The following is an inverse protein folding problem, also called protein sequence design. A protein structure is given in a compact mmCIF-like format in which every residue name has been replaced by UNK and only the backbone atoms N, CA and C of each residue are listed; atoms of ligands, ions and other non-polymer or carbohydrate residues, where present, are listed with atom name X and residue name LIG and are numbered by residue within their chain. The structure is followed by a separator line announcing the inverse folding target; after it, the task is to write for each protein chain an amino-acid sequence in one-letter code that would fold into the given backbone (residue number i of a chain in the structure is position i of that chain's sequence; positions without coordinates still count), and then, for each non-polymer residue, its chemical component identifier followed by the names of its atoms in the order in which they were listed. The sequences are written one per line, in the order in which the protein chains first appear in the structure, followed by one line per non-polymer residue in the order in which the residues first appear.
data_IF_355516528445
#
_entry.id   IF_355516528445
#
_cell.length_a   1.000
_cell.length_b   1.000
_cell.length_c   1.000
_cell.angle_alpha   90.00
_cell.angle_beta   90.00
_cell.angle_gamma   90.00
#
_symmetry.space_group_name_H-M   'P 1'
#
loop_
_entity.id
_entity.type
_entity.pdbx_description
1 polymer ?
#
# COMPACT_ATOMS: atom_id res chain seq x y z
N UNK A 1 -9.76 7.37 17.92
CA UNK A 1 -9.20 6.36 17.48
C UNK A 1 -11.01 5.18 17.10
N UNK A 2 -10.71 4.32 16.24
CA UNK A 2 -12.08 3.69 16.22
C UNK A 2 -11.65 2.36 15.86
N UNK A 3 -12.53 1.51 16.10
CA UNK A 3 -12.58 -0.37 16.06
C UNK A 3 -13.30 -0.34 15.08
N UNK A 4 -12.74 -1.12 14.19
CA UNK A 4 -13.07 -1.44 12.73
C UNK A 4 -13.10 -2.84 12.73
N UNK A 5 -13.95 -3.42 12.45
CA UNK A 5 -14.72 -5.19 12.32
C UNK A 5 -14.83 -4.95 11.26
N UNK A 6 -14.15 -6.02 10.25
CA UNK A 6 -13.95 -6.08 8.76
C UNK A 6 -14.25 -8.19 8.53
N UNK A 7 -15.39 -8.18 7.69
CA UNK A 7 -14.97 -9.85 6.96
C UNK A 7 -14.31 -9.58 5.47
N UNK A 8 -13.75 -10.60 5.34
CA UNK A 8 -12.89 -10.86 4.28
C UNK A 8 -12.60 -12.37 4.02
N UNK A 9 -12.84 -12.47 2.37
CA UNK A 9 -12.40 -14.12 2.09
C UNK A 9 -13.75 -14.49 1.51
N UNK A 10 -13.82 -15.59 1.23
CA UNK A 10 -15.23 -16.88 0.83
C UNK A 10 -15.39 -17.43 2.27
N UNK A 11 -16.75 -18.13 2.03
CA UNK A 11 -16.97 -19.20 2.64
C UNK A 11 -16.79 -20.11 2.04
N UNK A 12 -16.38 -21.27 2.69
CA UNK A 12 -16.22 -22.59 2.45
C UNK A 12 -17.51 -23.87 2.81
N UNK A 13 -18.47 -24.47 2.03
CA UNK A 13 -19.54 -24.80 2.39
C UNK A 13 -19.09 -26.19 2.34
N UNK A 14 -19.09 -27.37 3.40
CA UNK A 14 -18.99 -28.61 3.18
C UNK A 14 -20.00 -29.08 2.43
N UNK A 15 -19.67 -30.07 1.18
CA UNK A 15 -20.61 -31.10 0.74
C UNK A 15 -20.22 -32.41 1.60
N UNK A 16 -18.88 -32.45 1.77
CA UNK A 16 -18.66 -34.06 2.50
C UNK A 16 -17.40 -33.98 3.73
N UNK A 17 -16.84 -34.81 4.18
CA UNK A 17 -15.23 -34.31 4.36
C UNK A 17 -14.62 -33.74 4.05
N UNK A 18 -14.50 -34.14 2.70
CA UNK A 18 -13.23 -33.36 1.89
C UNK A 18 -13.41 -31.93 1.24
N UNK A 19 -14.67 -32.27 0.36
CA UNK A 19 -14.96 -31.35 -1.10
C UNK A 19 -16.25 -30.43 -0.21
N UNK A 20 -16.15 -28.93 -1.00
CA UNK A 20 -17.16 -27.97 -0.41
C UNK A 20 -17.34 -27.10 -1.57
N UNK A 21 -18.63 -26.89 -1.43
CA UNK A 21 -18.87 -25.19 -2.54
C UNK A 21 -18.20 -23.85 -1.92
N UNK A 22 -17.37 -23.05 -2.53
CA UNK A 22 -16.75 -21.34 -2.13
C UNK A 22 -16.91 -20.79 -3.00
N UNK A 23 -17.42 -19.46 -2.80
CA UNK A 23 -16.80 -18.54 -3.53
C UNK A 23 -15.44 -17.81 -3.72
N UNK A 24 -15.30 -17.36 -4.69
CA UNK A 24 -13.77 -17.57 -5.76
C UNK A 24 -12.86 -15.99 -5.36
N UNK A 25 -14.14 -15.50 -4.28
CA UNK A 25 -13.26 -14.29 -3.67
C UNK A 25 -12.08 -14.74 -2.87
N UNK A 26 -10.92 -14.49 -3.13
CA UNK A 26 -9.77 -14.35 -2.57
C UNK A 26 -9.19 -12.89 -1.47
N UNK A 27 -10.18 -12.86 -1.05
CA UNK A 27 -10.29 -11.51 0.34
C UNK A 27 -9.69 -10.18 -0.09
N UNK A 28 -8.90 -10.49 -1.11
CA UNK A 28 -7.72 -9.02 -1.34
C UNK A 28 -8.53 -7.37 -0.77
N UNK A 29 -9.15 -7.13 -1.43
CA UNK A 29 -9.96 -5.65 -0.96
C UNK A 29 -10.27 -5.65 0.39
N UNK A 30 -10.70 -6.86 1.03
CA UNK A 30 -11.01 -6.75 2.57
C UNK A 30 -9.78 -6.51 3.13
N UNK A 31 -8.61 -7.07 3.14
CA UNK A 31 -7.40 -6.93 3.26
C UNK A 31 -6.77 -5.78 3.20
N UNK A 32 -6.53 -5.07 1.95
CA UNK A 32 -6.16 -3.67 1.61
C UNK A 32 -7.84 -2.92 2.21
N UNK A 33 -8.55 -2.56 2.80
CA UNK A 33 -9.57 -2.31 3.27
C UNK A 33 -8.86 -2.47 5.29
N UNK A 34 -8.57 -3.46 5.93
CA UNK A 34 -7.49 -3.39 7.27
C UNK A 34 -6.34 -3.14 7.09
N UNK A 35 -5.64 -3.11 6.07
CA UNK A 35 -4.70 -2.22 6.24
C UNK A 35 -4.75 -1.07 6.30
N UNK A 36 -5.29 -0.05 5.24
CA UNK A 36 -5.91 1.04 5.08
C UNK A 36 -6.32 1.92 6.72
N UNK A 37 -7.21 0.82 7.69
CA UNK A 37 -7.81 0.88 8.96
C UNK A 37 -6.40 1.32 9.84
N UNK A 38 -5.50 0.07 9.68
CA UNK A 38 -5.04 0.08 10.98
C UNK A 38 -3.49 0.82 10.81
N UNK A 39 -2.95 1.64 8.98
CA UNK A 39 -2.68 2.67 8.90
C UNK A 39 -3.13 3.54 9.52
N UNK A 40 -4.14 3.75 9.42
CA UNK A 40 -4.93 5.37 10.49
C UNK A 40 -5.24 5.09 11.85
N UNK A 41 -4.30 4.25 12.27
CA UNK A 41 -4.12 4.04 13.64
C UNK A 41 -5.77 3.96 14.45
N UNK A 42 -6.28 2.82 13.66
CA UNK A 42 -8.19 2.21 14.44
C UNK A 42 -7.29 1.41 14.59
N UNK A 43 -8.22 0.49 16.01
CA UNK A 43 -8.04 -0.81 16.29
C UNK A 43 -9.04 -1.94 15.39
N UNK A 44 -8.25 -2.81 14.28
CA UNK A 44 -8.84 -3.92 13.79
C UNK A 44 -8.96 -4.82 14.12
N UNK A 45 -10.04 -5.62 13.77
CA UNK A 45 -10.83 -6.69 13.64
C UNK A 45 -10.67 -7.72 12.58
N UNK A 46 -9.70 -8.62 11.95
CA UNK A 46 -10.79 -9.38 10.73
C UNK A 46 -11.11 -10.61 10.77
N UNK A 47 -12.64 -10.78 10.48
CA UNK A 47 -12.99 -12.02 10.13
C UNK A 47 -12.60 -12.71 9.37
N UNK A 48 -11.58 -13.34 8.97
CA UNK A 48 -10.52 -14.04 7.84
C UNK A 48 -11.43 -15.21 7.66
N UNK A 49 -11.71 -15.56 6.19
CA UNK A 49 -11.96 -16.71 5.34
C UNK A 49 -10.63 -17.74 5.16
N UNK A 50 -10.91 -18.72 5.47
CA UNK A 50 -9.82 -19.44 6.27
C UNK A 50 -8.00 -19.77 5.40
N UNK A 51 -8.70 -19.24 3.56
CA UNK A 51 -7.43 -19.10 2.82
C UNK A 51 -6.39 -17.94 2.89
N UNK A 52 -7.58 -16.63 3.27
CA UNK A 52 -7.20 -15.24 3.05
C UNK A 52 -6.06 -15.47 4.96
N UNK A 53 -6.79 -15.89 5.62
CA UNK A 53 -6.22 -15.87 7.38
C UNK A 53 -4.64 -16.78 7.19
N UNK A 54 -4.43 -17.45 6.18
CA UNK A 54 -3.29 -17.80 6.37
C UNK A 54 -2.17 -17.76 5.21
N UNK A 55 -2.72 -17.09 3.99
CA UNK A 55 -2.12 -16.24 2.75
C UNK A 55 -1.06 -14.90 2.97
N UNK A 56 -0.64 -14.37 4.28
CA UNK A 56 0.01 -13.60 5.02
C UNK A 56 -0.30 -12.05 3.91
N UNK A 57 -1.37 -12.34 3.76
CA UNK A 57 -2.02 -10.73 2.96
C UNK A 57 -2.66 -9.57 4.12
N UNK A 58 -2.84 -10.12 5.62
CA UNK A 58 -3.07 -8.93 6.45
C UNK A 58 -2.43 -8.31 7.51
N UNK A 59 -2.65 -7.27 8.02
CA UNK A 59 -1.52 -6.62 8.42
C UNK A 59 -1.52 -7.01 9.63
N UNK A 60 -0.66 -7.19 10.45
CA UNK A 60 0.45 -7.67 12.12
C UNK A 60 -0.45 -6.93 12.84
N UNK A 61 -0.45 -5.34 12.40
CA UNK A 61 -1.95 -4.72 13.35
C UNK A 61 -2.82 -5.10 13.47
N UNK A 62 -3.91 -5.84 12.71
CA UNK A 62 -5.29 -6.50 13.03
C UNK A 62 -5.30 -7.59 13.62
N UNK A 63 -6.36 -7.68 14.76
CA UNK A 63 -6.89 -9.41 14.83
C UNK A 63 -7.48 -9.49 14.36
N UNK A 64 -6.99 -11.15 13.80
CA UNK A 64 -7.76 -11.81 13.01
C UNK A 64 -8.12 -13.02 13.57
N UNK A 65 -9.51 -13.40 13.42
CA UNK A 65 -10.15 -14.26 13.78
C UNK A 65 -10.58 -15.38 12.30
N UNK A 66 -9.94 -16.48 12.11
CA UNK A 66 -10.48 -17.13 11.01
C UNK A 66 -12.05 -17.79 11.37
N UNK A 67 -12.73 -17.94 10.06
CA UNK A 67 -13.91 -18.64 9.99
C UNK A 67 -13.85 -19.55 8.28
N UNK A 68 -14.15 -20.90 8.49
CA UNK A 68 -14.55 -21.33 7.25
C UNK A 68 -16.02 -21.24 6.37
N UNK A 69 -17.04 -22.06 7.37
CA UNK A 69 -18.64 -21.98 7.01
C UNK A 69 -19.17 -20.31 7.02
N UNK A 70 -20.19 -19.56 6.34
CA UNK A 70 -21.41 -18.79 7.01
C UNK A 70 -21.70 -19.37 8.21
N UNK A 71 -22.11 -20.00 9.26
CA UNK A 71 -22.60 -20.47 10.19
C UNK A 71 -21.06 -20.13 10.79
N UNK A 72 -19.56 -20.37 10.67
CA UNK A 72 -18.88 -19.55 11.40
C UNK A 72 -18.53 -18.53 11.58
N UNK A 73 -18.62 -17.60 10.36
CA UNK A 73 -18.62 -16.27 10.34
C UNK A 73 -20.24 -15.63 10.95
N UNK A 74 -20.88 -16.30 11.20
CA UNK A 74 -22.01 -15.52 11.96
C UNK A 74 -22.15 -16.22 13.57
N UNK A 75 -21.31 -16.54 13.84
CA UNK A 75 -21.13 -17.59 15.26
C UNK A 75 -19.78 -16.41 15.84
N UNK A 76 -18.95 -15.96 14.96
CA UNK A 76 -17.83 -15.12 15.26
C UNK A 76 -18.17 -13.64 15.11
N UNK A 77 -19.40 -13.52 14.53
CA UNK A 77 -19.79 -11.70 14.54
C UNK A 77 -20.66 -11.81 15.97
N UNK A 78 -21.39 -13.01 15.72
CA UNK A 78 -22.14 -12.83 17.27
C UNK A 78 -21.46 -12.27 18.52
N UNK A 79 -20.47 -12.88 18.55
CA UNK A 79 -19.52 -12.86 19.75
C UNK A 79 -18.95 -11.67 19.82
N UNK A 80 -18.39 -10.85 18.83
CA UNK A 80 -17.48 -10.30 18.50
C UNK A 80 -18.44 -8.71 19.07
N UNK A 81 -19.87 -8.18 18.43
CA UNK A 81 -20.88 -8.03 18.46
C UNK A 81 -21.39 -7.50 20.26
N UNK A 82 -20.86 -8.46 20.63
CA UNK A 82 -21.99 -8.93 22.31
C UNK A 82 -20.48 -8.45 23.54
N UNK A 83 -19.19 -8.99 22.91
CA UNK A 83 -18.08 -9.10 23.82
C UNK A 83 -17.61 -7.54 23.38
N UNK A 84 -17.28 -7.47 22.02
CA UNK A 84 -16.39 -5.59 21.82
C UNK A 84 -17.12 -5.34 20.53
N UNK A 85 -18.05 -4.35 21.03
CA UNK A 85 -18.90 -3.72 19.84
C UNK A 85 -17.91 -2.66 18.85
N UNK A 86 -18.14 -2.71 17.54
CA UNK A 86 -17.45 -1.91 17.12
C UNK A 86 -17.99 -0.60 16.39
N UNK A 87 -16.96 0.44 16.12
CA UNK A 87 -17.46 1.62 16.00
C UNK A 87 -17.96 1.87 14.25
N UNK A 88 -17.04 0.77 13.88
CA UNK A 88 -17.69 0.58 12.47
C UNK A 88 -17.53 -1.17 11.49
N UNK A 89 -18.31 -2.01 10.89
CA UNK A 89 -18.48 -2.85 10.49
C UNK A 89 -18.12 -2.68 9.05
N UNK A 90 -17.06 -3.37 8.07
CA UNK A 90 -16.95 -3.41 6.15
C UNK A 90 -17.38 -4.98 6.11
N UNK A 91 -18.90 -5.64 5.52
CA UNK A 91 -18.77 -6.87 5.26
C UNK A 91 -18.29 -7.26 4.08
N UNK A 92 -17.42 -7.32 3.56
CA UNK A 92 -16.87 -7.77 2.30
C UNK A 92 -16.11 -8.94 2.11
N UNK A 93 -16.95 -9.84 3.13
CA UNK A 93 -16.78 -11.59 2.77
C UNK A 93 -17.46 -11.46 1.68
N UNK A 94 -17.49 -12.73 0.80
CA UNK A 94 -18.12 -13.35 -0.02
C UNK A 94 -18.84 -14.67 0.55
N UNK A 95 -19.66 -14.30 1.07
CA UNK A 95 -20.57 -15.34 1.56
C UNK A 95 -21.17 -16.14 1.24
N UNK A 96 -21.68 -17.22 1.47
CA UNK A 96 -22.08 -18.26 0.26
C UNK A 96 -24.00 -18.25 0.64
N UNK A 97 -24.79 -17.68 -0.46
CA UNK A 97 -26.06 -17.90 -0.72
C UNK A 97 -26.96 -19.32 -0.56
N UNK A 98 -26.13 -20.59 -0.57
CA UNK A 98 -26.78 -21.64 -0.13
C UNK A 98 -25.83 -22.56 -0.05
N UNK A 99 -26.19 -23.07 0.88
CA UNK A 99 -25.22 -24.56 1.50
C UNK A 99 -25.07 -25.72 0.92
N UNK A 100 -24.32 -26.95 0.93
CA UNK A 100 -24.84 -28.32 0.45
C UNK A 100 -25.58 -29.08 1.83
N UNK A 101 -26.55 -30.22 1.82
CA UNK A 101 -26.75 -30.49 2.70
C UNK A 101 -25.74 -31.98 2.64
N UNK A 102 -25.11 -31.43 3.91
CA UNK A 102 -23.92 -31.93 4.18
C UNK A 102 -23.87 -33.50 4.35
N UNK A 103 -23.19 -34.26 4.15
CA UNK A 103 -23.15 -35.85 4.17
C UNK A 103 -21.85 -36.05 5.18
N UNK A 104 -21.93 -36.78 5.77
CA UNK A 104 -20.81 -37.68 6.68
C UNK A 104 -19.73 -38.47 5.77
N UNK A 105 -18.50 -38.17 6.35
CA UNK A 105 -17.39 -39.50 5.71
C UNK A 105 -17.39 -38.21 4.26
N UNK A 106 -16.66 -39.15 3.51
CA UNK A 106 -16.06 -38.90 1.73
C UNK A 106 -16.98 -39.45 0.99
N UNK A 107 -17.86 -38.76 0.23
CA UNK A 107 -18.92 -39.45 -0.77
C UNK A 107 -18.04 -40.44 -1.50
N UNK A 108 -18.85 -41.64 -2.11
CA UNK A 108 -17.76 -42.30 -2.89
C UNK A 108 -17.76 -41.83 -4.11
N UNK A 109 -16.79 -42.17 -5.59
CA UNK A 109 -16.53 -41.89 -6.70
C UNK A 109 -16.86 -42.76 -7.87
N UNK A 110 -17.76 -43.85 -7.55
CA UNK A 110 -18.51 -44.64 -7.98
C UNK A 110 -19.70 -44.57 -9.10
N UNK A 111 -20.35 -43.50 -8.50
CA UNK A 111 -21.05 -43.07 -9.27
C UNK A 111 -20.85 -42.11 -11.02
N UNK A 112 -21.50 -42.52 -11.80
CA UNK A 112 -21.48 -41.81 -12.64
C UNK A 112 -21.85 -39.65 -12.89
N UNK A 113 -23.01 -39.87 -11.73
CA UNK A 113 -23.44 -38.66 -11.45
C UNK A 113 -23.33 -38.20 -10.24
N UNK A 114 -23.12 -37.17 -9.52
CA UNK A 114 -23.27 -36.46 -7.95
C UNK A 114 -24.13 -35.20 -7.95
N UNK A 115 -25.58 -35.76 -8.01
CA UNK A 115 -26.22 -34.52 -7.39
C UNK A 115 -26.21 -34.29 -6.12
N UNK A 116 -25.57 -32.69 -6.01
CA UNK A 116 -26.01 -31.93 -4.69
C UNK A 116 -27.19 -31.01 -4.54
N UNK A 117 -27.64 -31.79 -3.05
CA UNK A 117 -28.95 -30.54 -2.60
C UNK A 117 -28.36 -29.47 -2.38
N UNK A 118 -28.74 -28.30 -2.88
CA UNK A 118 -28.33 -27.08 -1.48
C UNK A 118 -29.63 -26.64 -0.60
N UNK A 119 -29.41 -25.71 0.01
CA UNK A 119 -30.42 -25.39 1.12
C UNK A 119 -29.70 -23.73 0.97
N UNK A 120 -30.41 -22.85 1.48
CA UNK A 120 -30.47 -21.81 1.69
C UNK A 120 -29.64 -20.88 3.00
N UNK A 121 -28.79 -19.89 3.00
CA UNK A 121 -28.03 -19.81 4.17
C UNK A 121 -28.96 -18.85 4.83
N UNK A 122 -28.77 -18.77 6.47
CA UNK A 122 -29.27 -17.47 6.85
C UNK A 122 -28.28 -15.98 6.61
N UNK A 123 -29.44 -15.21 5.95
CA UNK A 123 -28.89 -13.46 5.34
C UNK A 123 -28.47 -12.97 6.61
N UNK A 124 -26.95 -12.78 7.41
CA UNK A 124 -26.52 -12.39 7.96
C UNK A 124 -26.48 -10.76 7.77
N UNK A 125 -26.36 -9.91 6.98
CA UNK A 125 -26.71 -8.89 6.61
C UNK A 125 -27.85 -8.18 7.32
N UNK A 126 -29.14 -8.75 7.23
CA UNK A 126 -30.66 -8.19 7.03
C UNK A 126 -30.47 -7.99 8.84
N UNK A 127 -29.98 -9.14 9.65
CA UNK A 127 -30.25 -9.04 11.20
C UNK A 127 -28.59 -8.09 11.65
N UNK A 128 -28.08 -7.86 10.91
CA UNK A 128 -26.38 -6.98 11.60
C UNK A 128 -27.22 -5.34 11.90
N UNK A 129 -27.99 -4.97 11.49
CA UNK A 129 -28.14 -3.57 12.45
C UNK A 129 -29.02 -3.62 13.89
N UNK A 130 -29.68 -4.83 13.85
CA UNK A 130 -30.29 -5.12 15.29
C UNK A 130 -29.11 -6.04 16.34
N UNK A 131 -28.03 -6.09 15.65
CA UNK A 131 -27.11 -7.03 16.54
C UNK A 131 -25.70 -5.66 16.72
N UNK A 132 -25.84 -4.84 16.21
CA UNK A 132 -24.57 -3.71 16.25
C UNK A 132 -24.94 -2.86 17.26
N UNK A 133 -23.82 -2.05 18.37
CA UNK A 133 -24.69 -0.87 19.00
C UNK A 133 -25.15 0.70 18.18
N UNK A 134 -25.83 1.21 18.76
CA UNK A 134 -27.12 2.26 18.28
C UNK A 134 -25.05 3.26 17.69
N UNK A 135 -25.26 3.51 16.26
CA UNK A 135 -24.03 4.53 15.93
C UNK A 135 -22.93 3.86 15.62
N UNK A 136 -23.18 2.20 15.47
CA UNK A 136 -21.89 1.56 14.19
C UNK A 136 -22.22 2.04 13.13
N UNK A 137 -21.60 2.25 12.43
CA UNK A 137 -21.06 2.27 10.97
C UNK A 137 -21.32 1.18 10.37
N UNK A 138 -22.00 0.67 9.21
CA UNK A 138 -21.91 -0.83 8.34
C UNK A 138 -21.86 -0.37 7.23
N UNK A 139 -21.01 -0.87 6.21
CA UNK A 139 -21.05 -0.97 4.80
C UNK A 139 -20.70 -2.86 4.42
N UNK A 140 -22.03 -2.67 3.38
CA UNK A 140 -22.62 -3.72 2.33
C UNK A 140 -21.13 -3.59 1.50
N UNK A 141 -21.77 -4.74 0.88
CA UNK A 141 -20.68 -5.26 -0.51
C UNK A 141 -21.80 -5.72 -1.67
N UNK A 142 -20.99 -5.21 -2.58
CA UNK A 142 -22.41 -5.87 -3.16
C UNK A 142 -21.59 -6.05 -5.32
N UNK A 143 -21.01 -7.45 -5.67
CA UNK A 143 -20.40 -7.30 -6.81
C UNK A 143 -21.72 -7.91 -7.72
N UNK A 144 -21.68 -7.19 -8.96
CA UNK A 144 -22.16 -7.74 -10.31
C UNK A 144 -21.48 -8.29 -11.56
N UNK A 145 -21.98 -8.15 -12.58
CA UNK A 145 -20.93 -8.66 -13.99
C UNK A 145 -21.70 -7.90 -15.07
N UNK A 146 -20.99 -6.79 -15.72
CA UNK A 146 -21.44 -6.80 -17.14
C UNK A 146 -22.83 -5.83 -16.48
N UNK A 147 -22.44 -4.52 -15.74
CA UNK A 147 -23.72 -4.03 -15.08
C UNK A 147 -23.48 -2.25 -15.53
N UNK A 148 -24.15 -1.33 -15.75
CA UNK A 148 -24.22 -0.50 -15.87
C UNK A 148 -23.73 0.68 -14.37
N UNK A 149 -23.02 1.92 -14.59
CA UNK A 149 -23.20 2.63 -13.48
C UNK A 149 -24.32 2.89 -12.48
N UNK A 150 -25.67 3.00 -13.49
CA UNK A 150 -27.18 3.08 -12.67
C UNK A 150 -27.37 2.02 -12.22
N UNK A 151 -27.30 0.96 -12.86
CA UNK A 151 -27.64 -0.36 -12.36
C UNK A 151 -26.59 -0.62 -10.98
N UNK A 152 -25.56 -0.18 -10.95
CA UNK A 152 -24.95 -0.62 -9.56
C UNK A 152 -25.68 0.52 -8.47
N UNK A 153 -25.64 1.42 -8.80
CA UNK A 153 -26.89 2.74 -7.76
C UNK A 153 -27.75 2.21 -7.80
N UNK A 154 -28.53 1.87 -8.18
CA UNK A 154 -30.03 1.27 -7.85
C UNK A 154 -29.76 0.19 -6.98
N UNK A 155 -28.70 -0.99 -7.34
CA UNK A 155 -28.83 -2.20 -6.81
C UNK A 155 -28.02 -1.81 -5.37
N UNK A 156 -27.09 -1.15 -4.79
CA UNK A 156 -26.20 -0.51 -3.87
C UNK A 156 -27.23 0.57 -3.36
N UNK A 157 -28.29 0.95 -3.41
CA UNK A 157 -28.94 2.12 -2.44
C UNK A 157 -30.14 1.19 -2.42
N UNK A 158 -30.76 0.08 -3.13
CA UNK A 158 -31.54 -0.93 -2.80
C UNK A 158 -30.89 -1.37 -1.87
N UNK A 159 -29.93 -2.02 -1.10
CA UNK A 159 -29.18 -3.17 -0.21
C UNK A 159 -29.12 -2.14 0.89
N UNK A 160 -28.80 -1.02 0.66
CA UNK A 160 -28.47 -0.27 1.93
C UNK A 160 -30.19 -0.04 2.72
N UNK A 161 -31.10 0.43 1.58
CA UNK A 161 -32.41 0.47 2.31
C UNK A 161 -32.99 -0.87 2.88
N UNK A 162 -33.28 -2.05 2.14
CA UNK A 162 -33.14 -3.33 2.92
C UNK A 162 -32.53 -3.65 4.24
N UNK A 163 -31.83 -3.85 4.27
CA UNK A 163 -30.57 -4.33 5.14
C UNK A 163 -29.85 -3.24 5.92
N UNK A 164 -30.28 -2.33 6.05
CA UNK A 164 -30.34 -0.93 6.70
C UNK A 164 -28.89 -0.56 7.15
N UNK A 165 -28.19 -0.49 5.98
CA UNK A 165 -26.76 0.14 5.95
C UNK A 165 -26.89 1.49 6.11
N UNK A 166 -25.75 1.92 5.98
CA UNK A 166 -24.99 3.96 6.07
C UNK A 166 -24.37 4.06 4.95
N UNK A 167 -24.12 2.30 3.81
CA UNK A 167 -23.45 2.09 2.92
C UNK A 167 -23.29 1.01 2.38
N UNK A 168 -23.42 0.94 0.94
CA UNK A 168 -23.16 -0.20 0.35
C UNK A 168 -22.02 -0.10 -1.18
N UNK A 169 -21.10 -0.68 -1.02
CA UNK A 169 -19.93 -0.67 -2.08
C UNK A 169 -20.46 -1.58 -3.19
N UNK A 170 -20.87 -1.12 -4.44
CA UNK A 170 -21.13 -1.51 -5.40
C UNK A 170 -20.13 -1.60 -6.40
N UNK A 171 -19.99 -2.97 -6.85
CA UNK A 171 -18.15 -2.40 -8.19
C UNK A 171 -18.84 -3.68 -9.12
N UNK A 172 -18.52 -3.33 -10.81
CA UNK A 172 -18.49 -4.85 -11.44
C UNK A 172 -17.32 -5.40 -11.66
N UNK A 173 -17.35 -7.06 -11.66
CA UNK A 173 -16.26 -7.79 -11.99
C UNK A 173 -15.80 -7.72 -13.35
N UNK A 174 -16.51 -7.46 -14.26
CA UNK A 174 -15.97 -6.90 -15.64
C UNK A 174 -14.65 -5.99 -15.39
N UNK A 175 -14.72 -5.02 -14.67
CA UNK A 175 -14.04 -3.66 -14.58
C UNK A 175 -12.76 -3.97 -13.80
N UNK A 176 -12.82 -4.82 -13.08
CA UNK A 176 -11.68 -5.44 -11.84
C UNK A 176 -10.69 -5.67 -12.79
N UNK A 177 -9.10 -4.98 -12.76
CA UNK A 177 -8.20 -5.19 -13.08
C UNK A 177 -7.07 -5.67 -12.09
N UNK A 178 -5.63 -5.72 -12.46
CA UNK A 178 -4.57 -6.14 -11.72
C UNK A 178 -4.33 -4.15 -10.79
N UNK A 179 -4.42 -3.20 -11.52
CA UNK A 179 -4.15 -1.94 -11.21
C UNK A 179 -5.49 -1.09 -10.84
N UNK A 180 -6.37 -1.25 -11.90
CA UNK A 180 -7.77 -1.17 -11.75
C UNK A 180 -8.89 -2.12 -10.92
N UNK A 181 -9.51 -0.87 -10.01
CA UNK A 181 -10.31 -1.77 -8.80
C UNK A 181 -11.53 -0.37 -8.67
N UNK A 182 -12.60 -0.49 -9.89
CA UNK A 182 -13.36 0.88 -9.50
C UNK A 182 -14.53 0.12 -8.87
N UNK A 183 -15.04 1.40 -8.17
CA UNK A 183 -16.34 1.32 -7.14
C UNK A 183 -16.92 2.28 -7.10
N UNK A 184 -18.10 2.03 -7.11
CA UNK A 184 -19.89 2.85 -6.72
C UNK A 184 -20.05 3.10 -4.96
N UNK A 185 -19.85 3.85 -3.87
CA UNK A 185 -20.33 3.81 -2.74
C UNK A 185 -21.77 4.45 -3.01
N UNK A 186 -22.85 3.94 -2.71
CA UNK A 186 -23.94 4.13 -2.41
C UNK A 186 -24.52 4.08 -1.08
N UNK A 187 -25.56 5.02 -0.87
CA UNK A 187 -25.76 5.99 -0.02
C UNK A 187 -28.04 4.87 0.53
N UNK A 188 -28.13 5.23 1.62
CA UNK A 188 -29.61 4.94 1.31
C UNK A 188 -30.26 5.77 1.09
N UNK A 189 -29.88 7.48 0.61
CA UNK A 189 -30.60 8.04 0.51
C UNK A 189 -30.60 8.42 -1.07
N UNK A 190 -29.94 7.46 -1.66
CA UNK A 190 -29.67 7.58 -3.24
C UNK A 190 -28.32 8.45 -3.49
N UNK A 191 -27.78 8.73 -2.99
CA UNK A 191 -26.35 9.53 -3.12
C UNK A 191 -25.15 8.59 -3.28
N UNK A 192 -24.34 9.07 -4.50
CA UNK A 192 -23.20 8.19 -4.48
C UNK A 192 -22.02 8.69 -5.14
N UNK A 193 -20.59 8.27 -4.60
CA UNK A 193 -19.72 8.44 -5.18
C UNK A 193 -18.45 7.49 -5.64
N UNK A 194 -18.19 7.89 -6.54
CA UNK A 194 -17.29 6.88 -7.63
C UNK A 194 -15.79 6.79 -6.95
N UNK A 195 -15.52 5.89 -6.88
CA UNK A 195 -13.71 5.45 -6.45
C UNK A 195 -13.04 4.67 -7.84
N UNK A 196 -12.01 5.34 -8.24
CA UNK A 196 -11.03 4.79 -9.00
C UNK A 196 -9.47 4.73 -8.72
N UNK A 197 -8.67 3.96 -9.82
CA UNK A 197 -7.64 3.43 -9.60
C UNK A 197 -7.09 2.44 -8.63
N UNK A 198 -6.09 2.04 -8.51
CA UNK A 198 -5.24 1.03 -7.70
C UNK A 198 -6.16 0.43 -6.29
N UNK A 199 -6.02 -0.81 -5.81
CA UNK A 199 -7.03 -1.76 -5.03
C UNK A 199 -6.52 -0.86 -3.31
N UNK A 200 -5.21 -0.82 -3.37
CA UNK A 200 -4.81 -0.16 -2.47
C UNK A 200 -5.31 1.49 -2.20
N UNK A 201 -5.18 2.06 -2.94
CA UNK A 201 -5.73 3.68 -2.78
C UNK A 201 -6.94 3.46 -2.57
N UNK A 202 -7.97 2.99 -3.92
CA UNK A 202 -9.24 2.83 -3.36
C UNK A 202 -9.53 2.38 -1.85
N UNK A 203 -8.92 1.60 -1.52
CA UNK A 203 -8.98 0.88 0.01
C UNK A 203 -8.94 2.55 0.83
N UNK A 204 -7.84 2.71 0.85
CA UNK A 204 -7.73 3.92 1.61
C UNK A 204 -9.02 5.13 1.47
N UNK A 205 -9.11 5.51 0.19
CA UNK A 205 -9.57 6.63 -0.22
C UNK A 205 -11.46 6.40 0.60
N UNK A 206 -11.56 4.47 0.33
CA UNK A 206 -12.86 4.26 0.84
C UNK A 206 -13.08 4.16 2.48
N UNK A 207 -11.83 3.58 3.23
CA UNK A 207 -11.66 4.31 4.96
C UNK A 207 -12.00 5.16 4.82
N UNK A 208 -10.86 6.35 4.74
CA UNK A 208 -11.14 7.84 5.18
C UNK A 208 -12.52 8.55 4.50
N UNK A 209 -13.43 7.99 3.56
CA UNK A 209 -15.07 8.42 3.35
C UNK A 209 -16.04 8.00 4.21
N UNK A 210 -15.59 6.41 4.87
CA UNK A 210 -16.72 5.99 5.60
C UNK A 210 -16.25 6.10 7.23
N UNK A 211 -14.77 6.53 7.64
CA UNK A 211 -14.60 6.96 8.96
C UNK A 211 -14.06 7.82 9.23
N UNK A 212 -14.35 9.10 8.61
CA UNK A 212 -13.73 10.58 8.55
C UNK A 212 -11.97 10.79 8.53
N UNK A 213 -12.07 11.86 8.77
CA UNK A 213 -10.31 12.18 9.06
C UNK A 213 -10.18 11.68 10.34
N UNK A 214 -8.94 11.58 10.58
CA UNK A 214 -8.47 11.12 12.04
C UNK A 214 -8.36 12.55 12.69
N UNK A 215 -9.09 12.38 13.80
CA UNK A 215 -9.45 13.83 14.70
C UNK A 215 -8.11 13.83 15.64
N UNK A 216 -7.33 14.79 15.69
CA UNK A 216 -6.03 14.77 16.65
C UNK A 216 -6.75 15.88 17.96
N UNK A 217 -6.53 15.24 18.92
CA UNK A 217 -6.90 16.26 20.24
C UNK A 217 -6.10 17.31 20.34
N UNK A 218 -6.45 19.08 20.27
CA UNK A 218 -5.26 19.52 19.86
C UNK A 218 -4.80 19.72 21.68
N UNK A 219 -3.87 19.75 22.37
CA UNK A 219 -3.22 20.42 23.44
C UNK A 219 -2.94 21.49 23.51
N UNK A 220 -3.19 22.66 24.34
CA UNK A 220 -3.27 23.78 24.23
C UNK A 220 -1.52 24.22 23.78
N UNK A 221 -1.32 25.32 23.02
CA UNK A 221 0.22 25.27 22.40
C UNK A 221 0.64 26.15 23.65
N UNK A 222 1.68 25.02 24.32
CA UNK A 222 3.08 25.87 24.45
C UNK A 222 3.80 26.44 23.95
N UNK A 223 3.65 27.91 23.91
CA UNK A 223 4.66 29.05 23.58
C UNK A 223 4.61 29.87 22.96
N UNK A 224 5.51 31.15 23.09
CA UNK A 224 4.84 32.36 23.17
C UNK A 224 5.54 32.94 21.78
N UNK A 225 4.92 34.22 21.32
CA UNK A 225 5.09 34.92 20.16
C UNK A 225 6.48 35.14 19.98
N UNK A 226 7.03 35.59 18.90
CA UNK A 226 8.03 37.15 18.45
C UNK A 226 6.81 37.42 16.86
N UNK A 227 6.67 38.76 17.00
CA UNK A 227 5.45 39.11 16.12
C UNK A 227 6.57 39.75 15.09
N UNK A 228 7.34 38.81 14.17
CA UNK A 228 7.62 39.57 12.91
C UNK A 228 8.03 38.74 12.00
N UNK A 229 6.98 38.47 10.63
CA UNK A 229 7.28 38.00 9.48
C UNK A 229 5.64 38.28 8.66
N UNK A 230 5.76 38.75 7.31
CA UNK A 230 4.36 39.42 7.11
C UNK A 230 4.25 38.26 5.69
N UNK A 231 2.31 37.91 6.52
CA UNK A 231 1.56 37.63 4.79
C UNK A 231 2.89 36.60 3.63
N UNK A 232 1.86 35.40 3.73
CA UNK A 232 1.80 34.50 2.09
C UNK A 232 0.86 33.89 3.51
N UNK A 233 -0.15 33.20 2.09
CA UNK A 233 -1.02 32.75 2.67
C UNK A 233 -0.90 31.11 2.48
N UNK A 234 0.34 30.44 2.05
CA UNK A 234 0.33 29.16 1.73
C UNK A 234 1.27 28.42 2.35
N UNK A 235 2.60 28.91 3.44
CA UNK A 235 2.72 28.03 4.29
C UNK A 235 2.47 28.60 5.75
N UNK A 236 1.61 28.47 6.21
CA UNK A 236 1.21 29.15 7.19
C UNK A 236 0.40 27.73 8.57
N UNK A 237 0.86 27.09 8.68
CA UNK A 237 0.85 26.22 10.46
C UNK A 237 1.88 25.18 10.08
N UNK A 238 2.48 24.74 11.62
CA UNK A 238 3.56 23.22 11.86
C UNK A 238 4.92 23.70 10.70
N UNK A 239 5.80 23.29 10.98
CA UNK A 239 6.16 22.20 12.43
C UNK A 239 7.35 22.83 13.11
N UNK A 240 7.27 23.04 14.16
CA UNK A 240 8.88 23.38 15.02
C UNK A 240 8.19 22.93 16.39
N UNK A 241 9.11 22.01 17.22
CA UNK A 241 9.56 21.74 18.17
C UNK A 241 8.35 20.14 18.57
N UNK A 242 8.85 19.23 18.03
CA UNK A 242 8.11 18.20 18.80
C UNK A 242 8.97 17.48 19.71
N UNK A 243 8.56 17.16 20.96
CA UNK A 243 9.70 16.13 22.27
C UNK A 243 10.00 14.78 21.78
N UNK A 244 11.07 14.06 22.48
CA UNK A 244 10.92 13.10 22.49
C UNK A 244 9.61 12.64 22.64
N UNK A 245 9.47 11.05 22.23
CA UNK A 245 8.50 10.14 22.61
C UNK A 245 6.96 10.72 22.25
N UNK A 246 6.48 11.58 21.14
CA UNK A 246 5.52 12.28 20.94
C UNK A 246 4.69 11.54 19.42
N UNK A 247 3.80 11.21 18.96
CA UNK A 247 3.46 10.97 17.73
C UNK A 247 2.77 12.12 16.77
N UNK A 248 3.41 11.62 15.94
CA UNK A 248 2.32 13.02 14.66
C UNK A 248 1.91 12.61 13.33
N UNK A 249 0.58 12.80 12.79
CA UNK A 249 0.28 11.91 11.80
C UNK A 249 0.05 12.61 10.54
N UNK A 250 -0.79 12.12 9.80
CA UNK A 250 -0.36 12.57 7.73
C UNK A 250 0.32 11.96 6.94
N UNK A 251 -0.33 11.22 6.37
CA UNK A 251 -0.83 10.60 5.02
C UNK A 251 -0.76 11.90 3.80
N UNK A 252 -0.59 11.08 2.85
CA UNK A 252 -0.74 9.86 2.22
C UNK A 252 0.35 9.26 1.17
N UNK A 253 -0.08 7.74 0.69
CA UNK A 253 1.14 7.13 -0.13
C UNK A 253 1.24 6.22 0.40
N UNK A 254 2.21 5.79 0.56
CA UNK A 254 2.65 3.86 1.03
C UNK A 254 4.07 3.76 1.99
N UNK A 255 4.10 4.52 3.13
CA UNK A 255 5.06 4.62 4.45
C UNK A 255 4.56 4.06 5.81
N UNK A 256 5.41 3.80 6.10
CA UNK A 256 5.58 2.95 7.45
C UNK A 256 6.31 3.16 8.47
N UNK A 257 6.04 3.17 9.87
CA UNK A 257 6.58 3.85 11.36
C UNK A 257 7.61 2.77 11.79
N UNK A 258 8.69 3.11 12.05
CA UNK A 258 9.73 2.83 13.45
C UNK A 258 9.54 3.26 14.75
N UNK A 259 10.34 2.60 15.51
CA UNK A 259 10.85 3.58 16.84
C UNK A 259 12.38 3.40 17.65
N UNK A 260 12.46 4.57 17.37
CA UNK A 260 14.12 5.05 17.80
C UNK A 260 14.28 5.04 19.50
N UNK A 261 15.29 4.17 19.46
CA UNK A 261 16.00 4.33 21.10
C UNK A 261 17.11 4.38 21.17
N UNK A 262 17.29 5.47 21.78
CA UNK A 262 18.71 5.82 22.30
C UNK A 262 19.82 4.60 22.95
N UNK A 263 20.73 4.70 23.05
CA UNK A 263 21.54 3.59 24.14
C UNK A 263 22.28 4.57 25.05
N UNK A 264 23.02 3.92 26.03
CA UNK A 264 23.68 4.33 26.91
C UNK A 264 25.21 5.09 26.54
N UNK A 265 25.54 4.72 25.70
CA UNK A 265 26.73 5.31 24.83
C UNK A 265 26.08 6.64 23.93
N UNK A 266 25.00 7.05 23.98
CA UNK A 266 24.39 8.03 23.16
C UNK A 266 24.44 7.87 21.51
N UNK A 267 24.09 6.40 21.38
CA UNK A 267 23.82 6.14 19.97
C UNK A 267 22.26 5.15 19.76
N UNK A 268 21.71 5.94 18.35
CA UNK A 268 20.29 5.43 17.87
C UNK A 268 20.10 4.05 17.49
N UNK A 269 19.35 3.26 18.21
CA UNK A 269 18.86 2.33 17.82
C UNK A 269 17.68 2.28 17.42
N UNK A 270 16.96 2.00 15.75
CA UNK A 270 15.76 2.05 14.93
C UNK A 270 15.20 0.32 15.21
N UNK A 271 14.18 0.31 15.91
CA UNK A 271 13.49 -0.82 15.86
C UNK A 271 12.31 -0.92 14.31
N UNK A 272 12.81 -1.30 13.34
CA UNK A 272 12.16 -1.42 12.64
C UNK A 272 10.94 -3.31 12.62
N UNK A 273 9.26 -2.59 12.26
CA UNK A 273 8.74 -3.60 12.61
C UNK A 273 9.26 -5.13 11.69
N UNK A 274 9.44 -6.10 11.72
CA UNK A 274 8.79 -7.10 10.68
C UNK A 274 8.33 -7.12 9.88
N UNK A 275 6.54 -6.92 9.71
CA UNK A 275 6.36 -6.64 9.01
C UNK A 275 6.07 -5.69 7.36
N UNK A 276 7.48 -4.76 8.27
CA UNK A 276 7.71 -4.11 6.67
C UNK A 276 9.01 -4.36 6.13
N UNK A 277 9.97 -4.91 6.78
CA UNK A 277 10.96 -5.79 6.37
C UNK A 277 10.32 -6.81 5.11
N UNK A 278 9.15 -7.87 5.77
CA UNK A 278 8.43 -8.81 4.86
C UNK A 278 7.92 -8.62 3.80
N UNK A 279 7.23 -7.17 3.62
CA UNK A 279 6.19 -6.48 3.08
C UNK A 279 7.54 -5.99 2.03
N UNK A 280 8.76 -5.22 2.19
CA UNK A 280 9.42 -5.29 1.23
C UNK A 280 10.19 -6.37 0.51
N UNK A 281 10.77 -7.38 1.23
CA UNK A 281 10.83 -8.59 0.53
C UNK A 281 9.61 -8.71 -0.21
N UNK A 282 8.41 -9.12 0.08
CA UNK A 282 7.43 -9.33 -0.32
C UNK A 282 7.14 -8.66 -1.57
N UNK A 283 7.12 -7.42 -1.91
CA UNK A 283 7.70 -6.38 -3.05
C UNK A 283 8.76 -6.67 -4.14
N UNK A 284 10.06 -7.01 -3.34
CA UNK A 284 11.34 -7.47 -3.88
C UNK A 284 11.10 -8.95 -4.70
N UNK A 285 10.15 -10.17 -4.15
CA UNK A 285 9.55 -10.94 -4.90
C UNK A 285 8.93 -11.02 -5.40
N UNK A 286 7.62 -10.11 -5.85
CA UNK A 286 6.71 -10.10 -6.74
C UNK A 286 7.47 -10.13 -8.17
N UNK A 287 7.71 -11.09 -9.00
CA UNK A 287 8.06 -11.06 -10.51
C UNK A 287 6.81 -10.15 -11.22
N UNK A 288 6.84 -9.41 -11.80
CA UNK A 288 5.96 -8.95 -13.38
C UNK A 288 6.28 -7.42 -13.59
N UNK A 289 6.31 -7.47 -14.72
CA UNK A 289 6.33 -5.81 -15.76
C UNK A 289 7.26 -5.59 -15.81
N UNK A 290 8.26 -5.22 -17.09
CA UNK A 290 8.90 -4.90 -18.24
C UNK A 290 10.14 -3.70 -17.84
N UNK A 291 11.27 -3.53 -18.60
CA UNK A 291 11.89 -2.65 -18.84
C UNK A 291 11.86 -1.91 -19.65
N UNK A 292 11.60 -0.68 -19.98
CA UNK A 292 11.44 0.63 -21.10
C UNK A 292 13.29 0.57 -21.37
N UNK A 293 13.43 0.59 -22.65
CA UNK A 293 14.26 1.41 -23.46
C UNK A 293 14.36 1.72 -24.65
N UNK A 294 14.93 2.94 -25.15
CA UNK A 294 14.82 3.25 -26.40
C UNK A 294 14.53 2.25 -27.56
N UNK A 295 13.76 2.15 -28.71
CA UNK A 295 13.31 1.24 -29.83
C UNK A 295 14.60 1.12 -30.43
N UNK A 296 15.30 2.18 -30.61
CA UNK A 296 16.28 2.13 -31.60
C UNK A 296 17.37 0.82 -31.32
N UNK A 297 17.17 0.70 -29.59
CA UNK A 297 18.31 0.11 -29.16
C UNK A 297 17.25 -1.83 -29.10
N UNK A 298 16.47 -1.83 -29.87
CA UNK A 298 16.03 -3.40 -29.55
C UNK A 298 16.97 -4.51 -29.95
N UNK A 299 18.01 -4.10 -31.25
CA UNK A 299 18.67 -4.97 -31.95
C UNK A 299 19.79 -5.31 -30.65
N UNK A 300 20.16 -4.55 -29.95
CA UNK A 300 21.26 -4.81 -28.96
C UNK A 300 21.00 -5.45 -27.63
N UNK A 301 19.56 -5.14 -27.19
CA UNK A 301 18.76 -5.74 -26.40
C UNK A 301 18.19 -7.47 -26.70
N UNK A 302 17.51 -7.64 -27.55
CA UNK A 302 17.44 -8.91 -28.50
C UNK A 302 18.52 -10.02 -28.64
N UNK A 303 19.68 -9.27 -29.24
CA UNK A 303 21.44 -9.99 -28.98
C UNK A 303 21.85 -10.43 -27.82
N UNK A 304 21.04 -9.78 -26.52
CA UNK A 304 21.44 -10.42 -25.02
C UNK A 304 20.52 -10.94 -24.56
N UNK A 305 19.63 -11.90 -25.47
CA UNK A 305 18.34 -12.98 -25.03
C UNK A 305 17.55 -11.90 -23.92
N UNK A 306 17.14 -10.48 -24.50
CA UNK A 306 15.77 -10.20 -23.85
C UNK A 306 14.15 -10.44 -24.71
N UNK A 307 13.70 -10.81 -24.27
CA UNK A 307 12.37 -10.81 -24.38
C UNK A 307 11.98 -9.37 -24.92
N UNK A 308 11.36 -8.55 -26.77
CA UNK A 308 10.83 -7.73 -26.62
C UNK A 308 9.17 -7.93 -26.62
N UNK A 309 8.50 -7.19 -25.69
CA UNK A 309 7.35 -7.42 -25.95
C UNK A 309 6.43 -6.41 -26.70
N UNK A 310 6.31 -4.99 -26.61
CA UNK A 310 5.55 -4.04 -27.38
C UNK A 310 6.26 -3.30 -27.39
N UNK A 311 6.03 -1.68 -28.15
CA UNK A 311 6.34 -0.71 -28.65
C UNK A 311 5.25 0.10 -28.22
N UNK A 312 5.81 1.11 -27.00
CA UNK A 312 4.53 2.28 -27.04
C UNK A 312 5.30 3.80 -26.80
N UNK A 313 5.00 4.65 -27.43
CA UNK A 313 5.63 6.08 -27.48
C UNK A 313 6.63 6.23 -28.27
N UNK A 314 6.69 4.95 -28.62
CA UNK A 314 8.87 5.49 -28.80
C UNK A 314 9.68 3.71 -28.07
N UNK A 315 8.91 3.94 -26.62
CA UNK A 315 9.90 2.81 -25.69
C UNK A 315 9.67 1.60 -26.44
N UNK A 316 10.76 0.64 -26.26
CA UNK A 316 10.51 -1.10 -26.46
C UNK A 316 10.17 -1.41 -24.87
N UNK A 317 9.32 -2.18 -24.57
CA UNK A 317 8.86 -2.79 -23.73
C UNK A 317 9.87 -4.55 -23.50
N UNK A 318 10.89 -4.36 -22.78
CA UNK A 318 11.23 -5.95 -22.53
C UNK A 318 11.16 -6.64 -21.13
N UNK A 319 10.16 -7.75 -21.80
CA UNK A 319 9.89 -8.80 -20.72
C UNK A 319 10.96 -9.79 -19.98
N UNK A 320 11.42 -9.50 -18.53
CA UNK A 320 12.23 -10.07 -17.86
C UNK A 320 12.13 -11.47 -17.32
N UNK A 321 12.97 -12.39 -17.78
CA UNK A 321 13.23 -13.48 -16.96
C UNK A 321 13.80 -13.74 -16.17
N UNK A 322 13.13 -13.98 -14.36
CA UNK A 322 13.64 -13.68 -13.73
C UNK A 322 14.67 -14.59 -12.94
N UNK A 323 15.82 -14.83 -13.67
CA UNK A 323 16.81 -15.61 -13.18
C UNK A 323 18.38 -14.98 -14.28
N UNK A 324 19.28 -13.84 -14.27
CA UNK A 324 20.10 -13.79 -14.82
C UNK A 324 21.11 -13.06 -13.92
N UNK A 325 22.24 -13.48 -14.33
CA UNK A 325 23.64 -12.94 -13.68
C UNK A 325 24.05 -11.66 -13.81
N UNK A 326 23.52 -11.12 -15.21
CA UNK A 326 23.67 -9.40 -15.36
C UNK A 326 22.36 -8.69 -15.52
N UNK A 327 21.76 -8.70 -14.46
CA UNK A 327 21.16 -7.52 -13.77
C UNK A 327 21.48 -7.19 -12.31
N UNK A 328 22.01 -6.67 -11.77
CA UNK A 328 22.53 -5.95 -10.95
C UNK A 328 21.15 -5.05 -10.23
N UNK A 329 21.15 -5.49 -8.74
CA UNK A 329 20.20 -4.76 -7.94
C UNK A 329 20.80 -3.29 -7.14
N UNK A 330 20.15 -2.41 -7.11
CA UNK A 330 20.70 -1.02 -6.41
C UNK A 330 19.52 -0.50 -5.56
N UNK A 331 20.14 0.63 -4.82
CA UNK A 331 19.09 1.52 -3.73
C UNK A 331 19.51 2.51 -4.20
N UNK A 332 18.69 4.04 -3.75
CA UNK A 332 19.25 5.15 -3.78
C UNK A 332 18.57 5.90 -2.91
N UNK A 333 18.72 7.38 -2.43
CA UNK A 333 18.24 8.30 -1.57
C UNK A 333 17.80 9.34 -2.33
N UNK A 334 16.64 10.23 -2.63
CA UNK A 334 16.61 11.42 -2.59
C UNK A 334 16.13 12.37 -1.64
N UNK A 335 17.47 12.76 -1.29
CA UNK A 335 17.06 13.91 0.14
C UNK A 335 16.40 15.06 -0.04
N UNK A 336 15.04 15.51 -0.19
CA UNK A 336 14.98 16.96 -0.05
C UNK A 336 14.79 17.98 1.31
N UNK A 337 15.21 18.49 1.34
CA UNK A 337 15.25 19.91 3.06
C UNK A 337 14.62 20.53 2.16
N UNK A 338 12.94 21.18 2.73
CA UNK A 338 12.28 21.78 2.69
C UNK A 338 12.71 23.10 3.20
N UNK A 339 13.40 23.13 4.31
CA UNK A 339 13.82 24.37 4.77
C UNK A 339 14.91 25.44 3.93
N UNK A 340 15.90 24.37 3.31
CA UNK A 340 16.49 24.63 2.76
C UNK A 340 15.95 24.77 0.74
N UNK A 341 15.22 24.70 0.72
CA UNK A 341 14.48 24.33 -0.75
C UNK A 341 15.21 23.61 -1.57
N UNK A 342 16.03 22.50 -1.20
CA UNK A 342 17.07 22.09 -1.66
C UNK A 342 17.02 20.58 -1.84
N UNK A 343 17.94 19.85 -2.94
CA UNK A 343 17.56 18.26 -3.36
C UNK A 343 19.55 17.80 -2.74
N UNK A 344 19.68 17.43 -2.24
CA UNK A 344 20.70 16.05 -2.38
C UNK A 344 21.10 15.81 -2.98
N UNK A 345 22.24 15.79 -3.95
CA UNK A 345 22.75 15.44 -4.95
C UNK A 345 24.48 15.32 -5.30
N UNK A 346 24.68 14.47 -5.45
CA UNK A 346 26.40 14.52 -5.62
C UNK A 346 26.93 13.99 -6.91
N UNK A 347 28.58 14.45 -7.48
CA UNK A 347 29.04 14.33 -8.43
C UNK A 347 29.63 13.10 -8.36
N UNK A 348 30.01 11.94 -9.08
CA UNK A 348 30.27 10.69 -9.48
C UNK A 348 31.98 10.91 -8.94
N UNK A 349 32.31 10.58 -8.28
CA UNK A 349 34.15 10.55 -8.32
C UNK A 349 34.60 9.37 -8.90
N UNK A 350 33.61 7.88 -9.14
CA UNK A 350 34.16 7.05 -8.84
C UNK A 350 32.94 5.90 -9.99
N UNK A 351 33.41 4.55 -10.29
CA UNK A 351 32.23 3.94 -11.11
C UNK A 351 32.07 4.24 -12.56
N UNK A 352 30.56 3.72 -12.91
CA UNK A 352 30.22 4.78 -13.95
C UNK A 352 29.96 6.24 -14.26
N UNK A 353 29.57 7.00 -14.76
CA UNK A 353 29.30 8.02 -15.37
C UNK A 353 30.21 9.47 -14.31
N UNK A 354 31.57 8.80 -14.35
CA UNK A 354 32.26 9.74 -13.52
C UNK A 354 31.94 11.49 -14.03
N UNK A 355 31.54 12.35 -13.03
CA UNK A 355 31.63 13.57 -13.44
C UNK A 355 30.05 14.13 -12.99
N UNK A 356 28.75 13.04 -13.44
CA UNK A 356 27.61 13.27 -13.30
C UNK A 356 27.13 12.98 -12.03
N UNK A 357 26.04 13.96 -12.39
CA UNK A 357 24.73 14.29 -11.12
C UNK A 357 24.18 12.63 -10.81
N UNK A 358 23.99 12.41 -9.38
CA UNK A 358 23.10 11.24 -8.72
C UNK A 358 22.68 11.58 -7.57
N UNK A 359 21.67 10.73 -7.58
CA UNK A 359 21.07 10.41 -5.87
C UNK A 359 22.59 9.27 -5.32
N UNK A 360 22.56 9.79 -4.32
CA UNK A 360 23.40 9.15 -3.20
C UNK A 360 22.50 7.65 -3.09
N UNK A 361 23.43 6.82 -3.58
CA UNK A 361 22.54 5.09 -3.35
C UNK A 361 23.99 4.18 -4.61
N UNK A 362 24.27 2.93 -4.17
CA UNK A 362 25.06 1.99 -4.24
C UNK A 362 24.51 0.41 -4.38
N UNK A 363 25.37 -0.66 -4.59
CA UNK A 363 24.67 -1.77 -4.53
C UNK A 363 24.03 -2.56 -3.52
N UNK A 364 23.22 -3.61 -3.27
CA UNK A 364 22.78 -4.19 -2.35
C UNK A 364 23.68 -5.61 -1.73
N UNK A 365 24.51 -5.35 -0.60
CA UNK A 365 25.04 -6.43 -0.18
C UNK A 365 24.02 -7.89 0.03
N UNK A 366 24.81 -9.06 -0.33
CA UNK A 366 24.48 -10.40 0.09
C UNK A 366 23.29 -10.58 1.46
N UNK A 367 22.50 -10.74 1.49
CA UNK A 367 21.46 -10.55 2.41
C UNK A 367 20.46 -9.20 2.92
N UNK A 368 21.54 -8.04 2.19
CA UNK A 368 20.95 -6.54 2.32
C UNK A 368 19.46 -6.75 1.63
N UNK A 369 18.58 -5.75 2.57
CA UNK A 369 17.48 -5.56 1.55
C UNK A 369 17.21 -3.62 1.28
N UNK A 370 16.66 -3.45 0.11
CA UNK A 370 16.96 -2.15 -0.26
C UNK A 370 16.70 -1.37 0.26
N UNK A 371 16.12 -1.01 1.50
CA UNK A 371 15.86 0.07 1.91
C UNK A 371 16.95 0.17 3.21
N UNK A 372 17.49 -0.75 3.63
CA UNK A 372 18.99 -1.15 4.64
C UNK A 372 20.20 -0.60 3.90
N UNK A 373 19.79 -1.16 2.40
CA UNK A 373 20.90 -0.49 1.70
C UNK A 373 20.91 1.18 0.97
N UNK A 374 20.02 1.28 0.88
CA UNK A 374 19.53 2.93 0.54
C UNK A 374 19.99 4.19 1.39
N UNK A 375 19.45 3.37 3.15
CA UNK A 375 20.65 4.06 3.97
C UNK A 375 21.98 4.13 4.70
N UNK A 376 22.45 2.90 4.62
CA UNK A 376 23.56 2.80 4.33
C UNK A 376 24.42 3.78 3.23
N UNK A 377 24.50 3.16 1.99
CA UNK A 377 24.82 4.40 1.41
C UNK A 377 24.28 5.86 1.16
N UNK A 378 23.40 6.57 1.56
CA UNK A 378 23.44 8.02 2.10
C UNK A 378 24.59 8.22 3.24
N UNK A 379 24.54 7.31 4.03
CA UNK A 379 25.14 7.30 5.18
C UNK A 379 26.84 7.22 4.92
N UNK A 380 26.94 6.54 3.96
CA UNK A 380 28.64 6.43 3.14
C UNK A 380 29.26 7.43 2.79
N UNK A 381 28.35 7.46 1.49
CA UNK A 381 28.36 8.72 0.98
C UNK A 381 28.14 10.21 1.23
N UNK A 382 27.66 10.50 1.96
CA UNK A 382 27.58 11.45 1.99
C UNK A 382 27.61 12.03 3.92
N UNK A 383 27.80 11.04 4.87
CA UNK A 383 27.42 11.28 6.16
C UNK A 383 26.19 11.51 6.88
N UNK A 384 25.29 11.57 6.06
CA UNK A 384 23.98 12.57 6.85
C UNK A 384 23.17 11.20 7.33
N UNK A 385 23.21 10.69 8.11
CA UNK A 385 22.11 10.11 9.00
C UNK A 385 20.95 10.61 9.44
N UNK A 386 19.82 10.19 8.60
CA UNK A 386 18.59 10.86 8.69
C UNK A 386 17.44 10.05 9.68
N UNK A 387 16.97 10.50 10.52
CA UNK A 387 16.30 10.19 11.57
C UNK A 387 14.71 9.42 10.94
N UNK A 388 14.73 8.38 10.44
CA UNK A 388 13.86 7.71 9.61
C UNK A 388 12.56 7.59 10.17
N UNK A 389 11.69 8.12 9.89
CA UNK A 389 9.68 8.23 9.93
C UNK A 389 8.94 8.03 9.03
N UNK A 390 9.35 8.75 7.70
CA UNK A 390 8.48 8.57 6.44
C UNK A 390 9.31 8.26 5.08
N UNK A 391 8.98 7.40 4.53
CA UNK A 391 9.14 7.21 3.34
C UNK A 391 7.58 7.09 0.83
N UNK A 392 8.12 7.55 -0.49
CA UNK A 392 7.86 6.84 -2.03
C UNK A 392 8.71 6.19 -2.63
N UNK A 393 8.80 5.39 -3.10
CA UNK A 393 9.46 4.43 -3.49
C UNK A 393 9.71 4.32 -5.39
N UNK A 394 10.61 4.70 -5.31
CA UNK A 394 10.22 4.85 -7.31
C UNK A 394 11.42 3.61 -7.98
N UNK A 395 10.89 2.93 -8.67
CA UNK A 395 11.31 2.04 -9.31
C UNK A 395 11.98 2.54 -10.66
N UNK A 396 13.46 2.70 -10.36
CA UNK A 396 14.17 2.93 -11.70
C UNK A 396 14.87 1.69 -12.81
N UNK A 397 14.95 1.15 -13.49
CA UNK A 397 15.74 0.48 -14.33
C UNK A 397 16.19 1.47 -15.57
N UNK A 398 17.64 0.57 -15.59
CA UNK A 398 18.56 1.60 -16.43
C UNK A 398 19.59 0.17 -16.91
N UNK A 399 20.29 0.61 -18.05
CA UNK A 399 21.77 -0.54 -18.55
C UNK A 399 22.18 0.72 -19.43
N UNK A 400 23.25 1.47 -18.74
CA UNK A 400 23.95 2.30 -19.20
C UNK A 400 25.31 1.89 -20.03
N UNK A 401 25.45 0.65 -19.34
CA UNK A 401 27.10 -0.46 -20.40
C UNK A 401 26.36 -1.96 -20.50
N UNK A 402 26.95 -2.82 -20.50
CA UNK A 402 26.78 -4.02 -20.30
C UNK A 402 25.96 -4.79 -19.61
N UNK A 403 25.71 -3.77 -18.37
CA UNK A 403 24.72 -4.83 -17.51
C UNK A 403 23.31 -3.79 -17.34
N UNK A 404 22.37 -4.31 -16.86
CA UNK A 404 21.02 -4.07 -16.34
C UNK A 404 21.18 -3.86 -14.76
N UNK A 405 20.13 -2.66 -14.44
CA UNK A 405 20.44 -2.45 -13.01
C UNK A 405 18.85 -2.18 -12.80
N UNK A 406 18.11 -2.84 -11.41
CA UNK A 406 17.29 -2.37 -10.77
C UNK A 406 17.28 -1.80 -9.72
N UNK A 407 16.99 -0.29 -9.62
CA UNK A 407 17.32 0.58 -8.76
C UNK A 407 16.06 0.79 -7.95
N UNK A 408 16.13 0.70 -6.49
CA UNK A 408 14.68 1.71 -5.75
C UNK A 408 15.40 2.78 -5.30
N UNK A 409 15.02 3.57 -5.62
CA UNK A 409 15.13 4.99 -5.32
C UNK A 409 14.27 5.19 -4.37
N UNK A 410 14.70 6.31 -2.31
CA UNK A 410 13.79 6.05 -1.98
C UNK A 410 13.75 7.48 -1.43
N UNK A 411 12.68 8.35 -1.99
CA UNK A 411 13.07 9.92 -1.54
C UNK A 411 12.22 10.43 -0.46
N UNK A 412 13.07 11.22 0.09
CA UNK A 412 12.64 11.41 1.93
C UNK A 412 12.78 12.97 2.00
N UNK A 413 11.60 13.29 2.76
CA UNK A 413 11.71 14.38 3.46
C UNK A 413 12.45 14.90 4.46
N UNK A 414 13.48 16.15 4.76
CA UNK A 414 13.77 16.77 5.91
C UNK A 414 13.88 18.11 5.94
N UNK A 415 14.25 18.42 7.46
CA UNK A 415 14.35 20.06 7.11
C UNK A 415 15.58 20.32 8.43
N UNK A 416 16.34 21.01 8.15
CA UNK A 416 17.61 21.20 8.17
C UNK A 416 18.48 20.02 8.45
N UNK A 417 18.63 19.59 7.41
CA UNK A 417 19.71 18.14 7.52
C UNK A 417 21.28 18.76 7.91
N UNK A 418 22.48 17.97 8.23
CA UNK A 418 23.33 19.11 8.17
C UNK A 418 23.82 18.73 6.54
N UNK A 419 25.02 19.29 6.50
CA UNK A 419 25.81 19.41 5.00
C UNK A 419 26.48 18.45 4.91
N UNK A 420 26.52 17.90 4.05
CA UNK A 420 27.51 16.49 3.68
C UNK A 420 28.84 16.49 3.98
N UNK A 421 29.45 15.44 4.65
CA UNK A 421 30.92 15.25 3.69
C UNK A 421 31.18 14.73 2.71
N UNK A 422 32.85 15.18 2.35
CA UNK A 422 32.91 14.36 1.31
C UNK A 422 33.60 13.03 2.23
N UNK A 423 33.15 11.80 1.16
CA UNK A 423 33.45 10.58 1.29
C UNK A 423 34.53 10.35 0.13
N UNK A 424 34.81 10.77 -0.57
CA UNK A 424 35.88 10.50 -1.56
C UNK A 424 34.99 9.01 -3.15
N UNK A 425 33.75 9.06 -3.11
CA UNK A 425 33.25 8.62 -3.89
C UNK A 425 31.79 9.38 -4.59
N UNK A 426 31.82 9.64 -3.59
CA UNK A 426 30.26 11.43 -4.26
C UNK A 426 30.58 12.70 -3.67
N UNK A 427 31.00 13.63 -4.37
CA UNK A 427 31.17 15.33 -4.23
C UNK A 427 29.71 15.56 -4.29
N UNK A 428 29.40 15.36 -3.05
CA UNK A 428 27.76 15.88 -2.58
C UNK A 428 27.61 17.17 -2.31
N UNK A 429 26.51 17.97 -2.33
CA UNK A 429 25.91 19.11 -2.27
C UNK A 429 24.36 19.51 -2.36
N UNK A 430 24.00 20.57 -1.85
CA UNK A 430 22.45 20.63 -1.74
C UNK A 430 22.65 21.61 -2.67
N UNK A 431 21.50 21.09 -3.85
CA UNK A 431 21.35 21.54 -5.03
C UNK A 431 20.18 22.43 -4.90
N UNK A 432 20.03 23.96 -5.45
CA UNK A 432 18.50 24.40 -5.08
C UNK A 432 17.50 24.22 -6.02
N UNK A 433 16.35 24.29 -5.54
CA UNK A 433 15.05 23.22 -6.31
C UNK A 433 15.14 24.13 -8.26
N UNK A 434 14.99 25.58 -8.04
CA UNK A 434 15.78 26.49 -9.33
C UNK A 434 16.56 26.15 -9.89
N UNK A 435 18.07 24.85 -9.36
CA UNK A 435 19.29 24.69 -9.95
C UNK A 435 18.68 23.21 -10.94
N UNK A 436 17.64 22.64 -10.22
CA UNK A 436 17.69 20.90 -11.10
C UNK A 436 17.76 21.09 -12.54
N UNK A 437 17.16 22.03 -13.03
CA UNK A 437 16.48 22.11 -14.65
C UNK A 437 18.15 22.60 -15.39
N UNK A 438 19.42 22.46 -14.62
CA UNK A 438 20.67 23.28 -14.92
C UNK A 438 21.66 22.48 -14.22
N UNK A 439 21.27 21.22 -13.80
CA UNK A 439 22.01 19.92 -14.07
C UNK A 439 23.20 19.31 -15.20
N UNK A 440 23.53 19.27 -15.87
CA UNK A 440 24.35 18.02 -16.26
C UNK A 440 25.96 18.05 -16.13
N UNK A 441 26.73 16.31 -16.56
CA UNK A 441 25.60 15.77 -16.84
C UNK A 441 24.54 15.20 -15.68
N UNK A 442 23.61 14.24 -15.99
CA UNK A 442 22.84 13.81 -14.92
C UNK A 442 23.09 12.11 -15.71
N UNK A 443 22.76 11.28 -14.26
CA UNK A 443 22.79 10.25 -14.52
C UNK A 443 20.93 9.67 -14.60
N UNK A 444 20.76 8.62 -15.68
CA UNK A 444 19.34 8.44 -15.98
C UNK A 444 19.06 8.13 -14.83
N UNK A 445 19.44 7.32 -13.70
CA UNK A 445 18.86 6.93 -13.13
C UNK A 445 17.79 7.99 -11.93
N UNK A 446 18.79 8.79 -11.91
CA UNK A 446 18.66 10.75 -11.36
C UNK A 446 17.67 11.50 -12.24
N UNK A 447 17.83 11.45 -13.62
CA UNK A 447 16.95 11.93 -14.22
C UNK A 447 15.53 11.38 -14.39
N UNK A 448 15.25 10.26 -13.86
CA UNK A 448 13.72 9.17 -14.13
C UNK A 448 13.39 9.61 -12.66
N UNK A 449 13.91 10.01 -11.73
CA UNK A 449 13.70 10.60 -10.20
C UNK A 449 13.64 12.24 -10.59
N UNK A 450 14.17 13.02 -10.78
CA UNK A 450 13.90 14.66 -11.34
C UNK A 450 12.78 14.84 -12.05
N UNK A 451 12.31 14.04 -13.05
CA UNK A 451 11.13 14.26 -14.00
C UNK A 451 10.10 14.24 -12.85
N UNK A 452 9.97 13.27 -11.78
CA UNK A 452 9.18 13.21 -11.09
C UNK A 452 8.99 14.09 -9.82
N UNK A 453 9.85 15.06 -9.61
CA UNK A 453 10.19 16.33 -8.85
C UNK A 453 9.11 17.31 -8.44
N UNK A 454 8.23 17.71 -9.46
CA UNK A 454 7.16 18.34 -9.50
C UNK A 454 6.08 18.28 -9.62
N UNK A 455 5.96 16.98 -9.82
CA UNK A 455 5.33 15.64 -8.89
C UNK A 455 5.19 15.55 -7.53
N UNK A 456 6.30 14.90 -6.84
CA UNK A 456 6.63 14.98 -5.55
C UNK A 456 6.17 16.00 -4.28
N UNK A 457 6.45 17.66 -5.13
CA UNK A 457 6.44 18.28 -4.05
C UNK A 457 5.11 19.37 -4.40
N UNK A 458 3.83 18.38 -4.93
CA UNK A 458 2.55 18.71 -5.07
C UNK A 458 1.75 17.99 -4.05
N UNK A 459 2.16 16.52 -3.90
CA UNK A 459 1.49 15.58 -3.01
C UNK A 459 1.80 15.64 -2.12
#
# INVERSE_FOLDING_TARGET
MKHVLITAGGTREPIDDVRSVTNASTGRFGAAIALAATEQSHRVTVLAGTELARGGLLPAGAAVVPFNSTADLDAALTRILAEDPPDAVFMAAAISDYRPERTPGKIASDHEELVIRLVRTPKILRTLRERCAPGTQIVGFKLLSHASVEELAQVGTAQCQRDALDATVANDLAEIASDAHPLLLCRPDGSTRAFQGERSLVAARLVREILGPVQIEEQPPLLGRPDAIGRDPLVGRAWLGVPPGSMVPVWDGDWYAGTASQDDDGRWRLHIPDPLRQWVAAQLDRRLWGVRAPASERAWWVQRGWVAAEEDGGDLLLDPPSSREDLQRAASVTLIDVARRAVLLGRRLVGPSIGAWACPGGRLEPGEDAWTAALRELREETGIAVPSSRAWVHRVTVAPDDRAWEILNFGLLVANAPDPSENGELDSEWIPWDGLDALDPVTIGTESVLARFDEWLRE
#
